data_IF_519482756471
#
_entry.id   IF_519482756471
#
_cell.length_a   1.000
_cell.length_b   1.000
_cell.length_c   1.000
_cell.angle_alpha   90.00
_cell.angle_beta   90.00
_cell.angle_gamma   90.00
#
_symmetry.space_group_name_H-M   'P 1'
#
loop_
_entity.id
_entity.type
_entity.pdbx_description
1 polymer ?
#
# COMPACT_ATOMS: atom_id res chain seq x y z
N UNK A 1 -12.52 12.05 14.26
CA UNK A 1 -12.64 11.23 15.57
C UNK A 1 -14.31 10.87 15.77
N UNK A 2 -15.12 11.41 15.99
CA UNK A 2 -16.26 11.00 16.39
C UNK A 2 -17.05 10.32 15.47
N UNK A 3 -16.71 10.01 13.87
CA UNK A 3 -17.41 9.14 12.98
C UNK A 3 -16.80 7.47 13.54
N UNK A 4 -15.92 7.70 14.00
CA UNK A 4 -14.64 6.23 13.94
C UNK A 4 -15.14 5.71 15.52
N UNK A 5 -15.07 6.63 16.27
CA UNK A 5 -15.94 6.16 18.01
C UNK A 5 -17.56 5.54 18.04
N UNK A 6 -17.93 6.20 16.97
CA UNK A 6 -20.00 5.63 17.05
C UNK A 6 -19.66 4.72 15.58
N UNK A 7 -18.71 4.33 15.06
CA UNK A 7 -19.05 3.43 14.06
C UNK A 7 -19.99 3.97 12.80
N UNK A 8 -19.93 4.82 12.65
CA UNK A 8 -21.26 5.63 11.87
C UNK A 8 -21.32 4.93 10.59
N UNK A 9 -22.89 4.77 9.98
CA UNK A 9 -23.21 3.87 8.60
C UNK A 9 -22.05 4.53 7.51
N UNK A 10 -21.96 3.61 6.11
CA UNK A 10 -20.58 3.77 5.49
C UNK A 10 -21.09 5.23 4.92
N UNK A 11 -22.54 5.52 4.46
CA UNK A 11 -22.81 6.66 3.95
C UNK A 11 -22.31 8.19 4.92
N UNK A 12 -22.62 7.78 5.92
CA UNK A 12 -22.25 9.11 6.89
C UNK A 12 -20.96 9.29 6.80
N UNK A 13 -20.05 8.37 6.79
CA UNK A 13 -18.66 8.23 6.64
C UNK A 13 -18.39 8.51 5.37
N UNK A 14 -19.03 8.29 4.43
CA UNK A 14 -18.36 9.24 2.86
C UNK A 14 -18.49 10.52 3.07
N UNK A 15 -19.67 11.16 3.69
CA UNK A 15 -19.48 12.17 3.96
C UNK A 15 -18.65 13.05 4.31
N UNK A 16 -17.97 12.61 5.88
CA UNK A 16 -17.09 13.01 6.57
C UNK A 16 -15.82 12.94 5.03
N UNK A 17 -15.95 11.49 4.50
CA UNK A 17 -14.04 12.00 4.01
C UNK A 17 -14.77 12.59 2.61
N UNK A 18 -15.91 13.24 2.12
CA UNK A 18 -16.24 14.17 0.95
C UNK A 18 -15.67 15.45 1.81
N UNK A 19 -16.17 15.62 3.08
CA UNK A 19 -15.50 17.26 3.89
C UNK A 19 -14.22 17.48 3.79
N UNK A 20 -13.19 15.98 4.08
CA UNK A 20 -11.78 16.22 4.40
C UNK A 20 -11.52 16.70 3.03
N UNK A 21 -12.13 16.31 2.24
CA UNK A 21 -11.45 16.53 0.65
C UNK A 21 -11.74 17.83 0.16
N UNK A 22 -12.86 18.25 0.92
CA UNK A 22 -12.99 19.86 0.77
C UNK A 22 -11.80 20.52 1.59
N UNK A 23 -12.01 20.67 2.68
CA UNK A 23 -10.50 21.20 3.68
C UNK A 23 -9.37 20.89 2.68
N UNK A 24 -8.90 19.93 1.76
CA UNK A 24 -7.80 19.38 0.93
C UNK A 24 -7.77 20.48 0.28
N UNK A 25 -8.87 21.51 -0.25
CA UNK A 25 -9.29 21.97 -1.62
C UNK A 25 -9.83 21.71 -2.31
N UNK A 26 -10.32 20.12 -2.62
CA UNK A 26 -10.82 20.10 -3.62
C UNK A 26 -12.43 20.59 -3.53
N UNK A 27 -12.99 21.10 -4.91
CA UNK A 27 -14.63 21.88 -4.95
C UNK A 27 -15.81 20.44 -5.39
N UNK A 28 -16.50 20.14 -4.55
CA UNK A 28 -18.01 19.30 -5.25
C UNK A 28 -18.28 19.88 -6.07
N UNK A 29 -18.85 21.04 -5.42
CA UNK A 29 -19.49 22.17 -6.76
C UNK A 29 -18.88 22.19 -8.17
N UNK A 30 -17.64 22.01 -8.24
CA UNK A 30 -17.04 21.94 -9.71
C UNK A 30 -16.55 20.98 -10.18
N UNK A 31 -17.39 19.65 -9.60
CA UNK A 31 -17.59 18.22 -9.93
C UNK A 31 -16.25 17.77 -9.56
N UNK A 32 -14.92 18.37 -9.35
CA UNK A 32 -13.99 17.60 -8.42
C UNK A 32 -13.93 16.11 -7.41
N UNK A 33 -15.11 16.34 -6.95
CA UNK A 33 -15.42 15.36 -6.34
C UNK A 33 -16.56 15.06 -6.65
N UNK A 34 -16.53 13.21 -7.02
CA UNK A 34 -17.92 12.95 -7.67
C UNK A 34 -18.09 11.40 -6.58
N UNK A 35 -19.30 11.23 -6.01
CA UNK A 35 -20.07 10.35 -5.40
C UNK A 35 -20.62 9.40 -5.94
N UNK A 36 -20.46 8.55 -6.08
CA UNK A 36 -20.99 7.11 -6.55
C UNK A 36 -20.67 7.21 -7.83
N UNK A 37 -19.49 6.84 -8.44
CA UNK A 37 -19.08 7.02 -9.93
C UNK A 37 -19.28 6.46 -10.77
N UNK A 38 -20.19 6.25 -11.52
CA UNK A 38 -20.49 5.01 -12.27
C UNK A 38 -19.20 4.29 -13.08
N UNK A 39 -18.89 3.06 -12.71
CA UNK A 39 -17.63 2.30 -13.47
C UNK A 39 -18.18 1.20 -14.32
N UNK A 40 -18.00 1.27 -15.93
CA UNK A 40 -18.65 -0.03 -16.70
C UNK A 40 -17.69 -1.60 -16.23
N UNK A 41 -18.17 -2.44 -15.87
CA UNK A 41 -17.45 -4.06 -14.95
C UNK A 41 -18.29 -4.81 -16.29
N UNK A 42 -17.59 -4.94 -17.38
CA UNK A 42 -18.51 -6.08 -18.49
C UNK A 42 -20.23 -5.21 -19.21
N UNK A 43 -20.99 -6.08 -18.35
CA UNK A 43 -22.51 -6.04 -18.32
C UNK A 43 -22.58 -4.76 -17.17
N UNK A 44 -22.12 -5.27 -16.16
CA UNK A 44 -22.66 -4.49 -15.08
C UNK A 44 -21.86 -3.28 -14.84
N UNK A 45 -22.95 -1.92 -14.17
CA UNK A 45 -22.65 -0.83 -13.68
C UNK A 45 -22.23 -1.12 -11.94
N UNK A 46 -21.26 -0.38 -11.79
CA UNK A 46 -20.83 -0.59 -10.33
C UNK A 46 -20.42 0.93 -10.04
N UNK A 47 -20.61 1.22 -8.72
CA UNK A 47 -20.37 2.29 -8.51
C UNK A 47 -18.99 2.67 -7.64
N UNK A 48 -18.02 3.45 -7.48
CA UNK A 48 -17.00 3.95 -6.82
C UNK A 48 -17.67 4.94 -6.22
N UNK A 49 -17.15 4.63 -4.62
CA UNK A 49 -17.60 6.07 -4.05
C UNK A 49 -17.33 7.12 -4.17
N UNK A 50 -15.64 7.52 -3.84
CA UNK A 50 -15.40 8.65 -4.55
C UNK A 50 -14.69 8.19 -5.69
N UNK A 51 -14.88 9.13 -6.96
CA UNK A 51 -13.57 9.91 -7.32
C UNK A 51 -13.19 11.31 -7.50
N UNK A 52 -11.92 11.28 -7.44
CA UNK A 52 -11.30 13.02 -7.53
C UNK A 52 -10.90 13.18 -8.70
N UNK A 53 -11.44 14.08 -9.55
CA UNK A 53 -10.91 14.35 -10.83
C UNK A 53 -10.43 15.84 -10.70
N UNK A 54 -10.05 16.31 -11.83
CA UNK A 54 -9.12 17.73 -12.02
C UNK A 54 -9.29 17.76 -13.94
N UNK A 55 -10.07 18.87 -14.32
CA UNK A 55 -10.69 19.23 -15.33
C UNK A 55 -11.14 17.94 -16.05
N UNK A 56 -11.83 17.66 -15.65
CA UNK A 56 -12.73 15.91 -16.19
C UNK A 56 -11.74 14.86 -16.34
N UNK A 57 -10.72 14.89 -15.41
CA UNK A 57 -9.61 13.84 -15.24
C UNK A 57 -9.65 13.05 -14.16
N UNK A 58 -9.90 12.00 -14.36
CA UNK A 58 -9.77 11.21 -13.00
C UNK A 58 -8.19 10.82 -12.75
N UNK A 59 -8.39 11.43 -11.27
CA UNK A 59 -6.80 11.79 -10.75
C UNK A 59 -6.47 10.53 -9.51
N UNK A 60 -7.41 10.09 -8.90
CA UNK A 60 -7.41 8.76 -7.70
C UNK A 60 -8.64 8.30 -7.46
N UNK A 61 -9.38 7.04 -7.16
CA UNK A 61 -10.11 6.87 -6.27
C UNK A 61 -10.43 6.65 -5.16
N UNK A 62 -11.60 6.25 -4.46
CA UNK A 62 -11.41 6.28 -2.94
C UNK A 62 -12.32 4.83 -2.84
N UNK A 63 -12.25 4.44 -2.00
CA UNK A 63 -13.33 2.95 -1.80
C UNK A 63 -13.28 3.37 -0.25
N UNK A 64 -14.93 3.09 0.36
CA UNK A 64 -14.62 3.28 1.89
C UNK A 64 -15.83 2.40 2.24
N UNK A 65 -15.27 1.95 4.02
CA UNK A 65 -15.78 1.26 4.72
C UNK A 65 -15.99 1.46 5.88
N UNK A 66 -17.22 1.46 6.50
CA UNK A 66 -17.27 1.43 7.75
C UNK A 66 -16.00 1.71 8.82
N UNK A 67 -15.70 2.78 9.36
CA UNK A 67 -14.19 2.55 10.54
C UNK A 67 -14.34 1.36 11.12
N UNK A 68 -14.90 0.30 11.66
CA UNK A 68 -14.65 -0.86 12.19
C UNK A 68 -14.74 -2.12 10.92
N UNK A 69 -14.73 -1.80 9.64
CA UNK A 69 -14.73 -2.76 8.92
C UNK A 69 -13.07 -3.66 9.09
N UNK A 70 -13.06 -4.52 9.17
CA UNK A 70 -11.84 -5.06 8.86
C UNK A 70 -11.81 -5.33 7.59
N UNK A 71 -10.11 -5.19 6.96
CA UNK A 71 -10.01 -5.09 5.24
C UNK A 71 -9.72 -6.57 4.92
N UNK A 72 -10.63 -6.42 4.07
CA UNK A 72 -10.72 -7.78 2.87
C UNK A 72 -10.11 -7.86 2.13
N UNK A 73 -9.56 -8.85 1.31
CA UNK A 73 -9.16 -9.23 -0.20
C UNK A 73 -10.01 -9.03 -1.22
N UNK A 74 -11.43 -8.91 -1.01
CA UNK A 74 -12.53 -8.63 -1.64
C UNK A 74 -12.59 -7.39 -1.84
N UNK A 75 -12.19 -6.09 -0.69
CA UNK A 75 -12.35 -4.77 -0.86
C UNK A 75 -11.34 -4.14 -1.56
N UNK A 76 -9.85 -4.97 -1.37
CA UNK A 76 -8.73 -4.13 -2.20
C UNK A 76 -9.07 -4.79 -3.80
N UNK A 77 -9.94 -5.77 -3.91
CA UNK A 77 -9.81 -6.24 -5.19
C UNK A 77 -10.78 -5.26 -5.87
N UNK A 78 -12.15 -4.75 -4.75
CA UNK A 78 -12.99 -4.02 -5.53
C UNK A 78 -12.18 -2.52 -6.24
N UNK A 79 -11.88 -1.88 -5.06
CA UNK A 79 -10.46 -0.76 -5.27
C UNK A 79 -9.80 -1.04 -6.63
N UNK A 80 -9.04 -2.07 -6.53
CA UNK A 80 -7.91 -2.37 -7.62
C UNK A 80 -8.81 -2.49 -9.13
N UNK A 81 -9.65 -2.95 -8.95
CA UNK A 81 -10.91 -3.38 -10.40
C UNK A 81 -11.23 -1.55 -11.00
N UNK A 82 -11.50 -0.49 -9.96
CA UNK A 82 -11.97 0.33 -10.35
C UNK A 82 -11.01 1.19 -10.75
N UNK A 83 -9.76 1.25 -10.47
CA UNK A 83 -8.21 2.09 -10.65
C UNK A 83 -8.17 1.58 -12.00
N UNK A 84 -8.29 0.41 -12.16
CA UNK A 84 -8.24 0.28 -13.84
C UNK A 84 -9.38 0.23 -14.58
N UNK A 85 -10.47 0.49 -14.32
CA UNK A 85 -11.50 0.17 -15.12
C UNK A 85 -12.78 1.86 -15.78
N UNK A 86 -11.77 3.04 -14.66
CA UNK A 86 -12.01 3.91 -14.97
C UNK A 86 -11.60 4.51 -16.55
N UNK A 87 -12.59 5.41 -16.91
CA UNK A 87 -12.10 5.90 -18.19
C UNK A 87 -10.41 6.77 -18.92
N UNK A 88 -10.48 7.10 -17.71
CA UNK A 88 -8.95 7.56 -17.29
C UNK A 88 -8.04 6.54 -16.26
N UNK A 89 -7.24 5.42 -17.09
CA UNK A 89 -7.09 4.77 -15.78
C UNK A 89 -6.35 5.55 -14.71
N UNK A 90 -6.46 5.01 -13.01
CA UNK A 90 -5.42 6.34 -12.35
C UNK A 90 -4.84 5.09 -11.56
N UNK A 91 -3.53 5.36 -11.07
CA UNK A 91 -2.74 4.54 -10.53
C UNK A 91 -2.82 4.82 -8.85
N UNK A 92 -3.48 5.61 -8.53
CA UNK A 92 -3.77 5.61 -6.91
C UNK A 92 -4.64 5.55 -6.67
N UNK A 93 -5.18 4.21 -5.54
CA UNK A 93 -6.23 4.18 -4.96
C UNK A 93 -6.01 4.68 -3.32
N UNK A 94 -6.97 4.96 -3.10
CA UNK A 94 -7.52 5.29 -1.51
C UNK A 94 -8.40 4.09 -0.58
N UNK A 95 -8.03 3.47 0.11
CA UNK A 95 -9.28 2.31 1.13
C UNK A 95 -9.32 3.48 1.88
N UNK A 96 -10.57 4.05 2.26
CA UNK A 96 -10.57 4.42 3.72
C UNK A 96 -12.08 3.55 5.11
N UNK A 97 -11.17 3.09 5.86
CA UNK A 97 -11.80 1.99 7.09
C UNK A 97 -11.00 2.92 8.00
N UNK A 98 -10.86 1.60 9.18
CA UNK A 98 -10.25 1.65 10.06
C UNK A 98 -8.45 2.98 9.71
N UNK A 99 -8.25 2.91 9.15
CA UNK A 99 -7.51 3.63 8.34
C UNK A 99 -7.62 4.00 7.03
N UNK A 100 -6.72 4.90 6.94
CA UNK A 100 -6.69 5.25 5.16
C UNK A 100 -5.20 4.90 4.72
N UNK A 101 -5.20 3.87 3.63
CA UNK A 101 -4.47 2.98 2.98
C UNK A 101 -4.19 3.54 1.22
N UNK A 102 -3.07 4.00 1.22
CA UNK A 102 -2.52 4.44 -0.35
C UNK A 102 -1.94 3.22 -0.94
N UNK A 103 -3.08 2.76 -2.16
CA UNK A 103 -2.63 2.07 -3.71
C UNK A 103 -1.75 2.34 -4.52
N UNK A 104 -0.78 1.93 -5.29
CA UNK A 104 -0.12 2.33 -6.31
C UNK A 104 -0.27 1.20 -7.46
N UNK A 105 -0.74 1.54 -8.29
CA UNK A 105 -0.68 0.58 -9.44
C UNK A 105 0.77 0.84 -10.35
N UNK A 106 1.59 0.54 -10.20
CA UNK A 106 2.84 0.38 -10.96
C UNK A 106 2.67 -0.83 -12.46
N UNK A 107 1.84 0.09 -13.48
CA UNK A 107 1.29 -0.95 -14.25
C UNK A 107 2.13 -1.28 -15.65
N UNK A 108 3.80 -0.61 -15.40
CA UNK A 108 4.98 -1.27 -15.88
C UNK A 108 4.92 -2.92 -15.51
N UNK A 109 4.67 -2.98 -13.91
CA UNK A 109 5.25 -4.17 -13.40
C UNK A 109 4.15 -5.67 -13.87
N UNK A 110 3.26 -5.49 -14.37
CA UNK A 110 1.65 -6.12 -14.55
C UNK A 110 1.58 -6.89 -12.67
N UNK A 111 1.62 -6.49 -11.98
CA UNK A 111 1.31 -6.79 -10.94
C UNK A 111 -0.08 -6.32 -10.43
N UNK A 112 -0.56 -6.70 -8.98
CA UNK A 112 -1.70 -6.13 -8.57
C UNK A 112 -1.41 -5.02 -8.25
N UNK A 113 -2.29 -3.89 -8.08
CA UNK A 113 -1.83 -2.56 -6.88
C UNK A 113 -0.92 -2.75 -5.73
N UNK A 114 -0.20 -2.20 -4.84
CA UNK A 114 0.60 -2.63 -3.56
C UNK A 114 0.35 -1.36 -2.95
N UNK A 115 -0.41 -1.37 -1.59
CA UNK A 115 -0.43 -0.54 -0.09
C UNK A 115 0.96 0.08 -0.32
N UNK A 116 1.44 1.12 0.16
CA UNK A 116 2.57 1.44 -0.38
C UNK A 116 2.89 3.06 0.97
N UNK A 117 1.21 3.09 1.66
CA UNK A 117 1.23 4.06 2.72
C UNK A 117 0.01 3.65 3.47
N UNK A 118 0.11 3.78 5.18
CA UNK A 118 -0.61 3.75 5.59
C UNK A 118 -1.31 5.46 6.61
N UNK A 119 -2.09 5.58 6.59
CA UNK A 119 -2.53 6.46 7.82
C UNK A 119 -3.20 6.43 8.74
N UNK A 120 -2.70 5.94 10.22
CA UNK A 120 -4.36 6.26 11.45
C UNK A 120 -4.99 7.36 11.38
N UNK A 121 -5.97 7.31 11.90
CA UNK A 121 -7.19 8.20 11.45
C UNK A 121 -7.25 8.59 12.69
N UNK A 122 -6.19 9.43 13.35
CA UNK A 122 -6.12 10.32 15.08
C UNK A 122 -5.94 11.24 15.11
N UNK A 123 -5.86 12.25 15.53
CA UNK A 123 -5.40 13.50 16.02
C UNK A 123 -3.92 13.49 16.67
N UNK A 124 -3.49 14.31 15.49
CA UNK A 124 -1.44 14.38 15.40
C UNK A 124 -1.30 13.49 15.10
N UNK A 125 -1.74 12.49 14.34
CA UNK A 125 -0.93 11.43 13.41
C UNK A 125 0.47 11.33 12.65
N UNK A 126 1.51 11.01 13.10
CA UNK A 126 2.80 11.53 12.53
C UNK A 126 2.85 11.48 10.94
N UNK A 127 2.59 10.87 10.62
CA UNK A 127 1.81 11.16 9.19
C UNK A 127 0.95 11.74 8.30
N UNK A 128 0.23 12.06 9.20
CA UNK A 128 -1.15 13.54 8.81
C UNK A 128 -0.58 14.22 7.61
N UNK A 129 0.74 15.18 7.85
CA UNK A 129 1.00 16.30 7.07
C UNK A 129 1.35 15.73 5.87
N UNK A 130 2.37 14.74 6.12
CA UNK A 130 2.45 14.00 4.06
C UNK A 130 1.56 13.48 3.68
N UNK A 131 0.23 13.26 4.18
CA UNK A 131 -0.74 12.73 3.55
C UNK A 131 -1.26 13.98 2.98
N UNK A 132 -1.63 15.13 3.66
CA UNK A 132 -2.20 16.63 3.48
C UNK A 132 -1.11 16.97 2.41
N UNK A 133 0.39 16.96 2.49
CA UNK A 133 1.30 17.39 1.38
C UNK A 133 0.94 16.65 -0.11
N UNK A 134 0.44 15.74 -0.02
CA UNK A 134 0.36 14.35 -0.99
C UNK A 134 -1.09 14.80 -1.84
N UNK A 135 -2.36 14.71 -0.65
CA UNK A 135 -3.36 14.82 -1.46
C UNK A 135 -4.30 15.81 -1.39
N UNK A 136 -3.67 17.05 -1.13
CA UNK A 136 -3.98 18.84 -0.90
C UNK A 136 -4.18 19.37 -2.81
N UNK A 137 -5.01 19.72 -2.98
CA UNK A 137 -5.36 20.47 -4.44
C UNK A 137 -4.37 21.15 -4.80
N UNK A 138 -4.09 22.12 -3.82
CA UNK A 138 -3.01 22.94 -3.86
C UNK A 138 -1.68 22.38 -4.13
N UNK A 139 -0.86 21.63 -3.93
CA UNK A 139 0.25 20.97 -3.59
C UNK A 139 0.62 19.70 -4.26
N UNK A 140 -0.98 18.70 -4.52
CA UNK A 140 -0.73 17.48 -5.43
C UNK A 140 0.00 17.77 -6.82
N UNK A 141 1.11 17.10 -6.91
CA UNK A 141 1.75 17.22 -8.60
C UNK A 141 1.65 15.01 -8.77
N UNK A 142 1.12 14.75 -9.48
CA UNK A 142 1.04 13.46 -9.75
C UNK A 142 2.51 12.67 -10.01
N UNK A 143 3.19 13.08 -10.36
CA UNK A 143 4.66 13.29 -10.70
C UNK A 143 5.25 13.03 -9.35
N UNK A 144 5.03 13.88 -8.42
CA UNK A 144 5.88 13.78 -7.06
C UNK A 144 5.17 12.63 -6.20
N UNK A 145 3.88 12.91 -6.29
CA UNK A 145 3.40 11.45 -5.64
C UNK A 145 3.80 10.03 -6.26
N UNK A 146 3.78 10.03 -7.84
CA UNK A 146 4.16 8.56 -8.12
C UNK A 146 5.78 8.26 -7.72
N UNK A 147 6.97 9.17 -7.73
CA UNK A 147 7.77 9.17 -7.09
C UNK A 147 7.97 8.89 -5.42
N UNK A 148 7.12 9.40 -5.19
CA UNK A 148 6.86 9.01 -3.29
C UNK A 148 6.22 7.14 -3.37
N UNK A 149 5.51 6.85 -4.20
CA UNK A 149 4.87 5.73 -3.97
C UNK A 149 6.15 4.77 -4.53
N UNK A 150 6.58 4.96 -5.65
CA UNK A 150 7.60 4.27 -5.97
C UNK A 150 9.10 3.66 -4.87
N UNK A 151 9.24 4.90 -4.53
CA UNK A 151 10.23 5.05 -3.12
C UNK A 151 9.87 3.87 -2.04
N UNK A 152 8.38 4.48 -1.75
CA UNK A 152 7.86 3.31 -0.58
C UNK A 152 7.73 2.25 -1.38
N UNK A 153 7.28 1.90 -2.38
CA UNK A 153 7.34 0.41 -2.82
C UNK A 153 8.32 -0.06 -3.04
N UNK A 154 9.81 0.61 -3.51
CA UNK A 154 11.13 -0.51 -3.03
C UNK A 154 11.51 -0.09 -1.40
N UNK A 155 10.80 0.54 -0.75
CA UNK A 155 11.44 -0.05 0.73
C UNK A 155 10.86 -0.34 1.44
N UNK A 156 9.61 -0.84 1.00
CA UNK A 156 8.15 -2.24 1.17
C UNK A 156 8.61 -3.42 0.88
N UNK A 157 9.58 -3.44 -0.47
CA UNK A 157 10.09 -4.85 -1.31
C UNK A 157 11.31 -5.22 -0.02
N UNK A 158 12.25 -4.28 -0.26
CA UNK A 158 13.32 -4.69 0.67
C UNK A 158 13.23 -4.87 2.29
N UNK A 159 12.15 -4.74 2.67
CA UNK A 159 11.64 -5.03 4.18
C UNK A 159 10.97 -6.28 4.16
N UNK A 160 10.21 -6.75 3.10
CA UNK A 160 9.78 -8.03 3.13
C UNK A 160 11.10 -9.34 2.41
N UNK A 161 12.05 -8.75 1.76
CA UNK A 161 13.18 -9.17 1.76
C UNK A 161 14.13 -9.67 2.84
N UNK A 162 14.06 -9.02 3.61
CA UNK A 162 14.58 -8.89 4.72
C UNK A 162 13.85 -10.01 5.70
N UNK A 163 12.16 -9.72 5.77
CA UNK A 163 11.71 -10.34 6.84
C UNK A 163 11.85 -11.65 6.38
N UNK A 164 12.08 -12.13 5.03
CA UNK A 164 11.62 -13.80 4.69
C UNK A 164 13.33 -14.52 4.64
N UNK A 165 14.53 -13.49 4.21
CA UNK A 165 15.79 -13.99 4.78
C UNK A 165 15.96 -14.49 6.28
N UNK A 166 15.45 -13.44 7.30
CA UNK A 166 15.27 -13.39 8.71
C UNK A 166 14.46 -14.76 8.71
N UNK A 167 13.43 -15.14 8.44
CA UNK A 167 12.58 -16.03 9.01
C UNK A 167 13.21 -17.62 8.19
N UNK A 168 14.12 -17.27 7.12
CA UNK A 168 15.04 -18.89 6.45
C UNK A 168 15.71 -18.93 7.43
N UNK A 169 16.43 -18.08 7.90
CA UNK A 169 17.53 -18.31 8.51
C UNK A 169 16.95 -18.72 9.96
N UNK A 170 16.31 -18.46 10.47
CA UNK A 170 15.38 -18.92 12.14
C UNK A 170 14.59 -20.31 11.97
N UNK A 171 14.29 -20.80 10.33
CA UNK A 171 14.05 -21.86 9.94
C UNK A 171 15.09 -22.94 10.00
N UNK A 172 16.31 -22.52 9.86
CA UNK A 172 17.50 -23.62 9.72
C UNK A 172 17.73 -24.28 11.12
N UNK A 173 17.04 -24.97 11.47
CA UNK A 173 17.23 -26.14 12.69
C UNK A 173 18.17 -26.94 12.68
N UNK A 174 19.09 -27.04 11.63
CA UNK A 174 20.18 -27.79 11.18
C UNK A 174 21.65 -27.50 11.35
N UNK A 175 21.57 -25.88 11.37
CA UNK A 175 22.27 -25.02 11.03
C UNK A 175 23.51 -25.40 9.76
N UNK A 176 22.76 -25.73 8.43
CA UNK A 176 23.18 -25.83 7.39
C UNK A 176 23.89 -24.59 6.40
N UNK A 177 23.23 -23.49 7.05
CA UNK A 177 23.05 -22.15 6.15
C UNK A 177 24.47 -21.51 7.12
N UNK A 178 24.51 -22.26 7.99
CA UNK A 178 25.83 -21.56 9.02
C UNK A 178 26.72 -21.89 8.94
N UNK A 179 26.92 -23.61 8.41
CA UNK A 179 27.81 -24.40 7.90
C UNK A 179 28.48 -23.97 6.76
N UNK A 180 27.69 -23.53 5.83
CA UNK A 180 28.00 -23.70 4.35
C UNK A 180 28.80 -21.79 4.34
N UNK A 181 28.14 -21.04 5.25
CA UNK A 181 28.79 -19.78 5.07
C UNK A 181 30.37 -19.94 5.64
N UNK A 182 30.17 -20.59 7.06
CA UNK A 182 31.84 -20.58 6.93
C UNK A 182 32.61 -21.90 6.13
N UNK A 183 32.15 -22.26 5.62
CA UNK A 183 32.67 -23.14 4.44
C UNK A 183 33.33 -22.07 3.17
N UNK A 184 32.44 -21.40 2.81
CA UNK A 184 32.49 -20.31 1.95
C UNK A 184 33.95 -19.40 2.26
N UNK A 185 33.36 -19.01 3.49
CA UNK A 185 34.81 -17.77 3.97
C UNK A 185 36.29 -18.66 4.67
N UNK A 186 36.19 -19.80 5.02
CA UNK A 186 37.78 -20.67 4.92
C UNK A 186 37.83 -21.01 3.71
N UNK A 187 37.14 -20.98 2.39
CA UNK A 187 37.86 -21.46 1.27
C UNK A 187 38.65 -20.06 0.54
N UNK A 188 37.46 -19.04 0.88
CA UNK A 188 38.48 -17.58 0.01
C UNK A 188 39.37 -17.28 1.59
N UNK A 189 39.52 -17.64 2.33
CA UNK A 189 40.74 -17.50 2.95
C UNK A 189 41.79 -18.51 2.71
N UNK A 190 41.81 -19.26 1.60
CA UNK A 190 42.48 -20.14 0.95
C UNK A 190 42.79 -21.31 1.90
N UNK A 191 41.88 -21.96 3.27
CA UNK A 191 42.03 -23.11 3.24
C UNK A 191 41.16 -24.76 2.44
N UNK A 192 41.94 -25.68 2.41
CA UNK A 192 41.93 -26.65 1.84
C UNK A 192 40.08 -26.90 2.04
N UNK A 193 39.34 -27.50 0.65
CA UNK A 193 38.18 -27.93 1.15
C UNK A 193 37.86 -29.44 2.04
N UNK A 194 38.98 -30.45 2.31
CA UNK A 194 38.84 -31.38 2.97
C UNK A 194 39.46 -30.91 4.59
N UNK A 195 40.16 -29.90 4.67
CA UNK A 195 40.02 -29.60 6.33
C UNK A 195 39.16 -28.63 6.64
N UNK A 196 38.56 -27.88 5.87
CA UNK A 196 37.24 -27.30 6.18
C UNK A 196 36.14 -28.39 6.16
N UNK A 197 35.92 -29.15 5.54
CA UNK A 197 34.85 -30.45 5.86
C UNK A 197 35.08 -31.01 7.10
N UNK A 198 36.46 -31.60 7.37
CA UNK A 198 36.62 -32.02 8.43
C UNK A 198 36.13 -30.98 10.03
N UNK A 199 36.71 -30.05 9.95
CA UNK A 199 36.12 -29.15 10.84
C UNK A 199 34.45 -29.03 10.98
N UNK A 200 33.63 -28.15 10.03
CA UNK A 200 32.56 -28.05 10.45
C UNK A 200 31.86 -29.76 10.57
N UNK A 201 32.31 -30.79 9.95
CA UNK A 201 31.96 -31.92 10.91
C UNK A 201 31.76 -32.28 12.46
N UNK A 202 31.96 -31.51 13.22
CA UNK A 202 32.32 -31.31 14.70
C UNK A 202 31.84 -30.52 15.01
N UNK A 203 31.76 -29.44 14.17
CA UNK A 203 30.47 -28.27 15.19
C UNK A 203 29.10 -28.78 14.80
N UNK A 204 28.80 -29.29 16.07
CA UNK A 204 26.74 -29.10 16.30
C UNK A 204 26.42 -27.60 16.39
N UNK A 205 25.40 -27.58 15.84
CA UNK A 205 24.55 -26.03 15.69
C UNK A 205 23.39 -26.75 16.69
N UNK A 206 23.28 -26.17 18.29
CA UNK A 206 22.24 -26.66 18.99
C UNK A 206 21.37 -25.12 18.94
#
# INVERSE_FOLDING_TARGET
KTCIQNNVLEKEYENAVCNCLMLLGWKKFRGEIVTQYPVQAGHENKYADIVVQQDNVEQFVIEIKRPNHILQEEDERQLFSYMRLLKHQVIFGLYVGDKIRLYYDDVASQQLPEQVFSLDIEENAPDGLKFVELFSKELVNMQTLTDFCKEQKAICQKQKQMQNEVAKILSDTSGQMFKDALKEKYLDEGYSAEWVDSVLNQINVN
#
